data_IF_419533940161
#
_entry.id   IF_419533940161
#
_cell.length_a   1.000
_cell.length_b   1.000
_cell.length_c   1.000
_cell.angle_alpha   90.00
_cell.angle_beta   90.00
_cell.angle_gamma   90.00
#
_symmetry.space_group_name_H-M   'P 1'
#
loop_
_entity.id
_entity.type
_entity.pdbx_description
1 polymer ?
#
# COMPACT_ATOMS: atom_id res chain seq x y z
N UNK A 1 -8.87 17.53 -16.58
CA UNK A 1 -7.96 17.73 -15.53
C UNK A 1 -7.99 17.14 -14.44
N UNK A 2 -7.06 16.69 -13.85
CA UNK A 2 -6.63 16.03 -13.02
C UNK A 2 -6.82 16.48 -11.72
N UNK A 3 -7.44 16.08 -10.61
CA UNK A 3 -7.64 16.41 -9.38
C UNK A 3 -6.99 16.08 -8.42
N UNK A 4 -6.43 16.75 -7.15
CA UNK A 4 -5.77 16.24 -6.03
C UNK A 4 -6.42 16.79 -4.76
N UNK A 5 -6.44 15.87 -4.14
CA UNK A 5 -6.72 16.14 -2.55
C UNK A 5 -5.68 16.11 -1.47
N UNK A 6 -5.98 17.23 -0.18
CA UNK A 6 -4.60 17.73 0.39
C UNK A 6 -5.11 18.29 1.73
N UNK A 7 -5.02 18.08 3.23
CA UNK A 7 -4.56 19.13 4.03
C UNK A 7 -3.57 20.58 3.62
N UNK A 8 -4.25 21.91 3.85
CA UNK A 8 -3.39 22.87 3.29
C UNK A 8 -2.61 23.58 4.55
N UNK A 9 -3.68 24.63 4.74
CA UNK A 9 -3.32 25.89 5.40
C UNK A 9 -4.72 25.76 6.44
N UNK A 10 -4.82 26.66 7.64
CA UNK A 10 -6.04 26.71 8.20
C UNK A 10 -7.15 28.07 7.92
N UNK A 11 -7.79 28.06 8.57
CA UNK A 11 -9.19 29.40 8.12
C UNK A 11 -8.27 30.43 8.39
N UNK A 12 -7.04 31.01 8.91
CA UNK A 12 -6.28 32.45 8.86
C UNK A 12 -4.88 32.00 8.18
N UNK A 13 -4.80 30.88 7.32
CA UNK A 13 -4.07 31.09 6.23
C UNK A 13 -2.88 30.72 6.97
N UNK A 14 -2.64 29.84 8.25
CA UNK A 14 -1.69 29.70 9.36
C UNK A 14 -1.41 28.02 8.87
N UNK A 15 -0.12 27.93 9.88
CA UNK A 15 0.07 26.29 10.04
C UNK A 15 -0.34 25.25 11.10
N UNK A 16 -0.77 26.63 12.01
CA UNK A 16 -1.07 25.86 13.79
C UNK A 16 -2.17 27.25 13.89
N UNK A 17 -2.88 26.76 14.77
CA UNK A 17 -3.06 27.51 16.16
C UNK A 17 -4.46 27.71 15.39
N UNK A 18 -5.28 26.60 14.35
CA UNK A 18 -6.47 26.72 13.85
C UNK A 18 -7.46 26.39 15.03
N UNK A 19 -8.69 26.25 13.87
CA UNK A 19 -9.70 25.65 14.91
C UNK A 19 -10.23 24.21 14.93
N UNK A 20 -10.85 23.45 14.98
CA UNK A 20 -11.01 21.86 14.95
C UNK A 20 -12.12 22.16 13.55
N UNK A 21 -12.29 21.02 13.00
CA UNK A 21 -13.09 21.13 11.63
C UNK A 21 -12.90 22.24 10.96
N UNK A 22 -13.01 21.72 9.15
CA UNK A 22 -12.89 22.80 8.42
C UNK A 22 -14.19 24.15 8.34
N UNK A 23 -13.24 25.40 8.63
CA UNK A 23 -13.84 26.15 8.94
C UNK A 23 -14.41 27.49 7.52
N UNK A 24 -13.25 26.64 6.07
CA UNK A 24 -13.54 27.86 5.03
C UNK A 24 -13.79 26.51 3.83
N UNK A 25 -14.20 25.46 4.15
CA UNK A 25 -14.26 24.52 2.91
C UNK A 25 -12.75 24.28 2.44
N UNK A 26 -11.94 24.63 2.73
CA UNK A 26 -10.30 24.77 1.90
C UNK A 26 -8.78 24.17 2.66
N UNK A 27 -9.70 23.87 3.82
CA UNK A 27 -8.19 23.56 4.93
C UNK A 27 -7.86 22.07 4.24
N UNK A 28 -9.20 20.97 4.09
CA UNK A 28 -8.19 19.87 3.61
C UNK A 28 -9.49 19.42 2.52
N UNK A 29 -9.48 20.02 1.32
CA UNK A 29 -10.30 20.51 0.10
C UNK A 29 -9.44 19.70 -1.39
N UNK A 30 -9.93 19.88 -1.98
CA UNK A 30 -9.76 19.36 -4.22
C UNK A 30 -9.03 20.88 -4.87
N UNK A 31 -8.51 20.70 -5.67
CA UNK A 31 -7.93 20.85 -6.76
C UNK A 31 -7.57 20.62 -7.79
N UNK A 32 -7.23 21.59 -8.41
CA UNK A 32 -6.33 21.25 -10.37
C UNK A 32 -5.12 21.12 -9.32
N UNK A 33 -4.59 19.93 -10.08
CA UNK A 33 -2.85 19.68 -10.08
C UNK A 33 -2.48 20.71 -10.72
N UNK A 34 -0.98 20.96 -10.19
CA UNK A 34 0.04 21.79 -10.24
C UNK A 34 0.87 21.33 -10.31
N UNK A 35 2.02 22.01 -10.89
CA UNK A 35 4.03 21.73 -10.65
C UNK A 35 4.10 22.52 -9.60
N UNK A 36 4.26 21.63 -8.42
CA UNK A 36 5.04 22.35 -7.02
C UNK A 36 6.68 22.72 -7.37
N UNK A 37 6.74 24.02 -6.98
CA UNK A 37 8.14 24.89 -6.91
C UNK A 37 9.62 23.57 -6.56
N UNK A 38 9.08 22.65 -5.15
CA UNK A 38 10.11 22.19 -5.05
C UNK A 38 9.99 20.08 -5.98
N UNK A 39 9.08 20.25 -6.72
CA UNK A 39 9.11 19.10 -7.75
C UNK A 39 8.28 18.15 -7.05
N UNK A 40 7.74 17.25 -7.83
CA UNK A 40 7.07 16.46 -7.06
C UNK A 40 8.00 15.06 -7.19
N UNK A 41 7.38 14.05 -6.24
CA UNK A 41 7.81 12.47 -6.57
C UNK A 41 6.71 11.18 -6.50
N UNK A 42 6.24 10.91 -7.44
CA UNK A 42 5.29 9.96 -7.61
C UNK A 42 5.38 8.71 -6.53
N UNK A 43 4.43 8.82 -5.53
CA UNK A 43 4.58 7.12 -4.90
C UNK A 43 2.89 6.26 -5.58
N UNK A 44 3.35 5.31 -6.34
CA UNK A 44 1.99 4.49 -7.08
C UNK A 44 1.39 3.07 -6.54
N UNK A 45 0.88 2.71 -5.54
CA UNK A 45 0.33 1.53 -4.97
C UNK A 45 0.44 0.67 -6.38
N UNK A 46 1.10 -0.57 -5.99
CA UNK A 46 0.86 -1.92 -6.69
C UNK A 46 -0.39 -1.91 -7.46
N UNK A 47 -1.25 -2.18 -5.98
CA UNK A 47 -2.09 -2.85 -6.16
C UNK A 47 -3.33 -1.43 -6.41
N UNK A 48 -4.40 -1.82 -7.71
CA UNK A 48 -5.02 -0.90 -7.56
C UNK A 48 -6.08 -1.10 -6.93
N UNK A 49 -6.57 -1.65 -5.80
CA UNK A 49 -7.89 -1.67 -5.57
C UNK A 49 -7.11 -0.93 -3.96
N UNK A 50 -5.87 -0.98 -3.48
CA UNK A 50 -5.04 -0.03 -2.94
C UNK A 50 -5.09 1.19 -3.42
N UNK A 51 -5.07 1.70 -4.75
CA UNK A 51 -4.79 2.95 -5.07
C UNK A 51 -6.14 3.47 -4.72
N UNK A 52 -7.31 2.81 -5.35
CA UNK A 52 -8.90 3.08 -5.09
C UNK A 52 -8.94 3.53 -3.84
N UNK A 53 -8.90 2.78 -3.04
CA UNK A 53 -8.97 2.92 -1.29
C UNK A 53 -8.61 4.36 -0.69
N UNK A 54 -7.02 4.27 -1.36
CA UNK A 54 -6.33 5.92 -1.17
C UNK A 54 -6.54 7.01 -1.82
N UNK A 55 -7.44 7.13 -2.81
CA UNK A 55 -8.47 7.78 -3.28
C UNK A 55 -9.59 8.23 -2.75
N UNK A 56 -9.91 7.10 -2.19
CA UNK A 56 -11.51 7.41 -1.60
C UNK A 56 -11.47 7.91 -0.20
N UNK A 57 -10.67 8.04 0.26
CA UNK A 57 -10.00 8.25 1.72
C UNK A 57 -9.92 9.67 1.15
N UNK A 58 -9.04 10.14 0.49
CA UNK A 58 -8.70 11.43 0.51
C UNK A 58 -9.86 12.35 -0.38
N UNK A 59 -10.82 11.72 -0.65
CA UNK A 59 -12.16 12.80 -1.44
C UNK A 59 -13.20 12.69 -0.59
N UNK A 60 -12.92 11.52 0.52
CA UNK A 60 -13.99 11.33 1.73
C UNK A 60 -13.41 12.04 3.20
N UNK A 61 -12.16 12.61 3.09
CA UNK A 61 -11.55 13.29 4.32
C UNK A 61 -12.04 14.65 3.45
N UNK A 62 -11.75 15.28 2.40
CA UNK A 62 -12.04 16.41 1.26
C UNK A 62 -13.34 17.04 1.62
N UNK A 63 -14.15 16.05 1.85
CA UNK A 63 -15.72 15.69 1.88
C UNK A 63 -16.25 16.25 3.36
N UNK A 64 -15.31 15.93 4.14
CA UNK A 64 -16.12 15.86 5.50
C UNK A 64 -15.28 17.87 6.16
N UNK A 65 -16.56 18.32 6.48
CA UNK A 65 -16.49 19.15 7.28
C UNK A 65 -15.69 19.51 8.94
N UNK A 66 -15.82 17.93 9.28
CA UNK A 66 -15.47 17.88 10.65
C UNK A 66 -13.88 17.76 10.65
N UNK A 67 -12.92 18.03 9.44
CA UNK A 67 -11.57 17.88 9.34
C UNK A 67 -11.09 19.03 8.80
N UNK A 68 -10.55 19.77 10.20
CA UNK A 68 -9.60 20.99 9.92
C UNK A 68 -8.25 20.91 9.19
N UNK A 69 -7.54 21.66 9.45
CA UNK A 69 -5.58 21.87 9.55
C UNK A 69 -5.05 22.46 10.41
N UNK A 70 -4.28 21.53 11.40
CA UNK A 70 -3.86 22.01 12.07
C UNK A 70 -2.38 21.14 11.88
N UNK A 71 -1.04 21.40 12.02
CA UNK A 71 0.26 21.12 12.41
C UNK A 71 0.59 20.46 13.48
N UNK A 72 0.20 20.91 14.87
CA UNK A 72 0.14 20.94 16.51
C UNK A 72 -0.64 19.35 16.63
N UNK A 73 -2.16 19.46 15.76
CA UNK A 73 -3.03 18.40 16.88
C UNK A 73 -3.15 17.67 15.32
N UNK A 74 -2.07 17.38 14.53
CA UNK A 74 -1.61 16.97 12.99
C UNK A 74 -2.57 15.21 13.47
N UNK A 75 -2.41 14.56 14.42
CA UNK A 75 -2.88 13.15 14.39
C UNK A 75 -4.48 13.14 15.14
N UNK A 76 -5.14 13.99 14.91
CA UNK A 76 -6.42 14.40 15.29
C UNK A 76 -7.22 13.22 14.52
N UNK A 77 -7.36 14.09 13.44
CA UNK A 77 -8.46 12.70 12.19
C UNK A 77 -8.04 10.96 12.19
N UNK A 78 -6.59 11.12 12.51
CA UNK A 78 -6.31 8.92 12.31
C UNK A 78 -7.35 8.91 13.61
N UNK A 79 -6.97 9.49 14.65
CA UNK A 79 -7.15 8.96 16.29
C UNK A 79 -8.89 8.96 15.88
N UNK A 80 -9.81 9.94 15.47
CA UNK A 80 -10.96 9.86 15.24
C UNK A 80 -11.78 8.95 14.15
N UNK A 81 -10.87 8.64 13.01
CA UNK A 81 -11.29 7.47 12.48
C UNK A 81 -11.09 5.94 12.69
N UNK A 82 -9.59 5.66 13.72
CA UNK A 82 -9.35 4.71 13.87
C UNK A 82 -10.32 3.46 14.20
N UNK A 83 -11.56 3.61 15.47
CA UNK A 83 -12.94 2.65 15.29
C UNK A 83 -13.27 2.75 14.08
N UNK A 84 -13.21 3.05 13.04
CA UNK A 84 -14.61 3.07 12.32
C UNK A 84 -13.31 2.27 11.04
N UNK A 85 -12.25 1.26 10.91
CA UNK A 85 -11.25 1.30 10.23
C UNK A 85 -10.90 1.87 9.50
N UNK A 86 -10.65 2.88 10.30
CA UNK A 86 -9.91 4.73 9.32
C UNK A 86 -10.46 4.58 8.55
N UNK A 87 -12.21 4.71 8.35
CA UNK A 87 -12.44 5.19 7.14
C UNK A 87 -13.17 6.87 7.57
N UNK A 88 -12.59 8.41 6.69
CA UNK A 88 -12.52 9.79 6.82
C UNK A 88 -14.34 9.79 6.93
N UNK A 89 -15.08 9.62 6.05
CA UNK A 89 -16.46 9.71 5.59
C UNK A 89 -16.73 9.35 7.53
N UNK A 90 -16.49 8.65 8.29
CA UNK A 90 -17.08 8.44 9.49
C UNK A 90 -16.57 9.49 10.98
N UNK A 91 -15.95 10.12 10.39
CA UNK A 91 -15.79 11.31 11.48
C UNK A 91 -16.67 12.34 11.56
N UNK A 92 -17.47 12.04 13.04
CA UNK A 92 -18.59 13.53 13.14
C UNK A 92 -18.25 13.90 14.44
N UNK A 93 -16.63 14.02 14.71
CA UNK A 93 -15.87 14.93 15.37
C UNK A 93 -15.18 15.98 15.21
N UNK A 94 -15.35 17.71 15.34
CA UNK A 94 -14.26 18.57 14.77
C UNK A 94 -12.79 18.08 15.44
N UNK A 95 -12.50 17.63 14.50
CA UNK A 95 -11.02 17.60 14.77
C UNK A 95 -9.95 17.83 13.50
N UNK A 96 -8.44 17.59 13.34
CA UNK A 96 -7.47 18.50 12.59
C UNK A 96 -6.89 17.22 12.48
N UNK A 97 -5.98 17.81 11.10
CA UNK A 97 -4.69 16.78 10.68
C UNK A 97 -3.59 17.90 9.66
N UNK A 98 -2.79 17.59 9.67
CA UNK A 98 -1.39 17.86 8.27
C UNK A 98 -1.66 17.34 7.71
N UNK A 99 -0.72 17.71 6.22
CA UNK A 99 -1.25 16.86 5.15
C UNK A 99 -0.38 15.55 5.00
N UNK A 100 0.94 15.48 5.65
CA UNK A 100 1.55 14.06 5.68
C UNK A 100 0.90 12.99 6.48
N UNK A 101 -0.56 13.68 7.46
CA UNK A 101 -1.14 12.93 8.47
C UNK A 101 -2.05 12.34 7.86
N UNK A 102 -2.52 13.29 7.01
CA UNK A 102 -3.82 12.87 6.33
C UNK A 102 -3.78 12.12 4.92
N UNK A 103 -2.50 11.85 4.21
CA UNK A 103 -2.08 10.83 3.87
C UNK A 103 -1.64 9.68 4.11
N UNK A 104 -1.38 9.82 5.59
CA UNK A 104 -1.03 8.57 6.31
C UNK A 104 -2.74 7.70 7.13
N UNK A 105 -3.54 8.65 7.08
CA UNK A 105 -4.62 8.16 7.50
C UNK A 105 -5.19 7.89 6.15
N UNK A 106 -5.14 7.93 4.43
CA UNK A 106 -5.54 7.48 3.45
C UNK A 106 -4.85 5.75 3.15
N UNK A 107 -3.47 5.66 4.10
CA UNK A 107 -2.69 4.53 3.53
C UNK A 107 -3.51 3.70 4.80
N UNK A 108 -3.58 4.02 6.29
CA UNK A 108 -4.23 3.08 7.00
C UNK A 108 -5.63 2.36 6.47
N UNK A 109 -6.75 3.40 5.88
CA UNK A 109 -7.40 2.99 5.39
C UNK A 109 -7.40 1.88 4.47
N UNK A 110 -6.37 2.24 3.35
CA UNK A 110 -6.16 0.99 1.92
C UNK A 110 -5.34 0.00 3.04
N UNK A 111 -5.85 0.11 4.42
CA UNK A 111 -4.85 -1.59 4.87
C UNK A 111 -3.16 -1.45 4.85
N UNK A 112 -2.90 -0.23 4.51
CA UNK A 112 -1.41 -0.53 5.21
C UNK A 112 -0.75 0.12 5.97
N UNK A 113 -0.32 -0.64 7.19
CA UNK A 113 0.18 -0.35 8.21
C UNK A 113 1.53 0.38 8.07
N UNK A 114 1.37 1.39 8.33
CA UNK A 114 2.48 2.65 8.60
C UNK A 114 2.85 3.29 9.96
N UNK A 115 4.19 3.72 10.47
CA UNK A 115 4.81 4.76 11.70
C UNK A 115 4.04 6.06 11.17
N UNK A 116 3.78 6.66 11.75
CA UNK A 116 4.11 8.54 11.24
C UNK A 116 4.85 8.80 11.25
N UNK A 117 4.49 9.95 10.09
CA UNK A 117 5.85 10.11 9.23
C UNK A 117 5.33 11.98 8.79
N UNK A 118 6.50 12.63 8.37
CA UNK A 118 6.46 13.97 8.16
C UNK A 118 6.55 13.53 6.56
N UNK A 119 6.51 14.63 5.70
CA UNK A 119 7.10 14.84 4.15
C UNK A 119 8.11 14.43 3.76
N UNK A 120 9.19 15.07 5.18
CA UNK A 120 10.61 14.43 4.78
C UNK A 120 10.92 13.09 4.44
N UNK A 121 10.49 12.54 5.45
CA UNK A 121 10.52 10.89 5.76
C UNK A 121 9.62 10.29 4.95
N UNK A 122 8.26 10.56 4.64
CA UNK A 122 6.97 9.78 3.72
C UNK A 122 7.44 8.93 2.39
N UNK A 123 8.37 9.50 1.26
CA UNK A 123 8.70 8.74 0.92
C UNK A 123 9.82 7.41 1.54
N UNK A 124 10.55 7.26 2.21
CA UNK A 124 11.07 6.03 2.78
C UNK A 124 10.30 5.31 2.95
N UNK A 125 9.53 5.69 4.03
CA UNK A 125 8.43 4.97 5.40
C UNK A 125 7.62 4.13 4.35
N UNK A 126 6.99 4.71 3.30
CA UNK A 126 5.87 3.95 2.11
C UNK A 126 6.90 2.95 1.11
N UNK A 127 7.91 3.48 0.72
CA UNK A 127 8.61 2.78 0.06
C UNK A 127 9.41 1.07 0.60
N UNK A 128 9.55 1.39 2.16
CA UNK A 128 10.02 0.22 2.64
C UNK A 128 8.63 -0.55 2.78
N UNK A 129 7.15 -0.47 2.84
CA UNK A 129 6.28 -1.16 3.13
C UNK A 129 5.98 -2.35 1.46
N UNK A 130 6.77 -2.07 0.74
CA UNK A 130 6.72 -2.34 -0.41
C UNK A 130 5.76 -2.69 -1.34
N UNK A 131 4.80 -1.97 -0.63
CA UNK A 131 3.45 -1.54 -1.48
C UNK A 131 3.16 -0.72 -2.95
N UNK A 132 4.42 0.55 -2.78
CA UNK A 132 4.54 1.32 -4.08
C UNK A 132 6.10 1.10 -4.81
N UNK A 133 5.37 1.80 -5.68
CA UNK A 133 6.64 1.95 -6.77
C UNK A 133 6.78 3.10 -6.74
N UNK A 134 8.11 4.00 -6.71
CA UNK A 134 8.71 4.75 -6.53
C UNK A 134 8.79 5.34 -7.94
N UNK A 135 8.56 6.21 -8.72
CA UNK A 135 8.81 7.05 -10.07
C UNK A 135 9.94 8.45 -9.01
N UNK A 136 10.86 8.83 -9.93
CA UNK A 136 11.81 10.14 -9.49
C UNK A 136 11.89 11.01 -10.94
N UNK A 137 11.50 10.04 -11.87
CA UNK A 137 11.80 10.70 -13.41
C UNK A 137 10.50 11.75 -13.91
N UNK A 138 11.37 13.02 -15.03
CA UNK A 138 10.66 13.33 -15.09
C UNK A 138 9.40 13.42 -16.33
N UNK A 139 9.21 12.46 -16.44
CA UNK A 139 8.18 11.47 -17.44
C UNK A 139 7.24 11.48 -16.35
N UNK A 140 7.09 10.96 -15.15
CA UNK A 140 6.11 10.83 -14.38
C UNK A 140 5.56 11.46 -13.10
N UNK A 141 6.71 12.43 -13.53
CA UNK A 141 7.41 13.66 -12.24
C UNK A 141 6.45 15.01 -12.36
N UNK A 142 6.59 14.97 -13.72
CA UNK A 142 6.87 16.64 -14.19
C UNK A 142 5.15 16.93 -15.14
N UNK A 143 4.55 16.00 -15.08
CA UNK A 143 3.09 16.25 -15.63
C UNK A 143 2.43 15.14 -14.82
N UNK A 144 0.91 15.34 -15.53
CA UNK A 144 0.13 14.97 -14.71
C UNK A 144 -0.47 13.73 -15.69
N UNK A 145 -0.30 13.62 -16.82
CA UNK A 145 -0.79 13.11 -17.95
C UNK A 145 -0.75 11.52 -17.37
N UNK A 146 0.42 11.42 -16.55
CA UNK A 146 0.36 9.21 -16.49
C UNK A 146 -0.02 9.45 -14.92
N UNK A 147 -0.38 10.24 -14.49
CA UNK A 147 -0.93 10.24 -13.13
C UNK A 147 -2.14 9.13 -13.17
N UNK A 148 -1.92 8.10 -12.19
CA UNK A 148 -3.48 7.66 -11.99
C UNK A 148 -3.71 7.94 -10.60
N UNK A 149 -5.20 7.60 -10.66
CA UNK A 149 -6.33 7.89 -9.19
C UNK A 149 -5.19 7.52 -8.42
N UNK A 150 -5.30 7.73 -6.69
CA UNK A 150 -4.42 6.88 -6.10
C UNK A 150 -3.01 7.21 -5.91
N UNK A 151 -2.47 7.97 -6.81
CA UNK A 151 -1.14 7.79 -6.77
C UNK A 151 -0.72 8.98 -5.61
N UNK A 152 0.22 8.87 -4.79
CA UNK A 152 0.64 9.33 -3.66
C UNK A 152 1.80 11.07 -4.26
N UNK A 153 1.58 12.31 -4.36
CA UNK A 153 3.38 13.40 -4.63
C UNK A 153 3.13 13.94 -3.37
N UNK A 154 3.93 13.60 -3.18
CA UNK A 154 5.33 14.17 -2.14
C UNK A 154 6.67 15.14 -2.80
N UNK A 155 6.35 16.55 -2.26
CA UNK A 155 7.60 16.73 -3.30
C UNK A 155 9.11 16.56 -2.54
N UNK A 156 9.98 16.90 -3.31
CA UNK A 156 11.51 16.66 -3.44
C UNK A 156 11.88 16.74 -2.09
N UNK A 157 11.76 17.88 -1.57
CA UNK A 157 12.22 18.43 -0.18
C UNK A 157 11.04 18.43 0.77
N UNK A 158 11.52 18.36 1.99
CA UNK A 158 10.08 18.54 2.99
C UNK A 158 9.24 20.02 2.58
N UNK A 159 8.03 19.61 2.79
CA UNK A 159 6.77 20.68 1.79
C UNK A 159 5.51 20.22 2.11
N UNK A 160 5.21 19.42 0.80
CA UNK A 160 3.98 18.97 1.05
C UNK A 160 3.36 17.55 0.29
N UNK A 161 2.52 17.13 0.66
CA UNK A 161 1.87 16.17 0.10
C UNK A 161 0.41 16.10 -0.80
N UNK A 162 0.38 15.22 -1.74
CA UNK A 162 -1.52 15.35 -1.70
C UNK A 162 -1.58 13.87 -2.30
N UNK A 163 -2.84 13.43 -2.38
CA UNK A 163 -3.23 12.07 -3.43
C UNK A 163 -3.91 12.77 -4.86
N UNK A 164 -4.31 12.21 -5.79
CA UNK A 164 -4.55 12.26 -7.04
C UNK A 164 -5.90 11.64 -6.98
N UNK A 165 -6.85 12.26 -7.52
CA UNK A 165 -8.22 12.33 -7.16
C UNK A 165 -8.86 11.55 -8.87
N UNK A 166 -8.25 11.71 -9.54
CA UNK A 166 -8.57 11.50 -11.09
C UNK A 166 -7.14 10.90 -11.89
N UNK A 167 -7.58 10.62 -13.04
CA UNK A 167 -6.86 9.57 -14.13
C UNK A 167 -6.10 11.01 -14.90
N UNK A 168 -4.89 11.08 -15.46
CA UNK A 168 -4.38 11.69 -16.31
C UNK A 168 -4.77 11.14 -17.52
N UNK A 169 -4.32 11.38 -18.55
CA UNK A 169 -4.85 11.24 -20.38
C UNK A 169 -4.10 10.14 -20.52
N UNK A 170 -2.89 9.90 -19.90
CA UNK A 170 -2.22 8.72 -20.35
C UNK A 170 -2.48 7.30 -19.33
N UNK A 171 -3.52 7.46 -18.43
CA UNK A 171 -3.49 6.86 -17.49
C UNK A 171 -3.85 5.09 -18.34
N UNK A 172 -4.60 5.01 -19.02
CA UNK A 172 -4.98 3.68 -19.82
C UNK A 172 -3.42 2.91 -19.76
N UNK A 173 -2.33 3.75 -20.72
CA UNK A 173 -1.52 3.06 -21.08
C UNK A 173 -0.69 3.16 -19.73
N UNK A 174 -0.44 3.74 -18.86
CA UNK A 174 0.30 3.55 -17.79
C UNK A 174 -0.61 2.08 -16.76
N UNK A 175 -1.77 1.85 -16.76
CA UNK A 175 -2.55 0.42 -16.18
C UNK A 175 -1.83 -0.54 -17.55
N UNK A 176 -1.56 -0.39 -18.56
CA UNK A 176 -1.08 -1.69 -19.54
C UNK A 176 0.48 -1.81 -19.15
N UNK A 177 0.99 -1.02 -19.46
CA UNK A 177 2.25 -0.73 -18.97
C UNK A 177 3.39 -1.10 -17.71
N UNK A 178 2.79 -1.28 -16.66
CA UNK A 178 2.95 -2.12 -15.51
C UNK A 178 2.46 -3.60 -15.81
N UNK A 179 3.63 -4.37 -16.67
CA UNK A 179 4.23 -6.06 -16.21
C UNK A 179 3.48 -6.71 -15.08
N UNK A 180 2.68 -7.62 -15.67
CA UNK A 180 1.76 -8.10 -14.54
C UNK A 180 2.60 -8.78 -13.23
N UNK A 181 3.42 -7.88 -12.31
CA UNK A 181 3.84 -7.98 -11.03
C UNK A 181 2.63 -8.85 -10.29
N UNK A 182 1.15 -8.39 -11.19
CA UNK A 182 -0.15 -9.72 -10.12
C UNK A 182 1.02 -10.77 -10.25
N UNK A 183 1.26 -11.46 -9.26
CA UNK A 183 1.36 -13.37 -9.55
C UNK A 183 0.09 -13.07 -10.36
N UNK A 184 0.23 -14.15 -11.70
CA UNK A 184 -0.41 -14.59 -12.50
C UNK A 184 -1.32 -15.98 -11.46
N UNK A 185 -2.29 -16.03 -11.95
CA UNK A 185 -3.13 -17.08 -11.51
C UNK A 185 -3.11 -18.06 -11.96
N UNK A 186 -1.60 -18.69 -11.17
CA UNK A 186 -1.08 -20.53 -11.23
C UNK A 186 -1.82 -21.56 -11.25
N UNK A 187 -2.79 -21.99 -11.92
CA UNK A 187 -3.22 -22.92 -11.41
C UNK A 187 -2.35 -24.28 -11.11
N UNK A 188 -0.63 -23.98 -12.00
CA UNK A 188 0.43 -25.28 -12.11
C UNK A 188 1.25 -24.37 -10.70
N UNK A 189 1.99 -25.85 -10.33
CA UNK A 189 3.47 -25.16 -9.58
C UNK A 189 4.36 -25.50 -11.08
N UNK A 190 5.30 -24.44 -10.80
CA UNK A 190 6.68 -24.62 -11.34
C UNK A 190 7.06 -25.89 -10.62
N UNK A 191 8.65 -26.44 -11.15
CA UNK A 191 9.42 -27.44 -11.28
C UNK A 191 10.00 -26.88 -9.92
N UNK A 192 10.49 -27.65 -8.85
CA UNK A 192 11.61 -27.86 -8.05
C UNK A 192 13.37 -27.48 -9.08
N UNK A 193 14.03 -27.02 -8.75
CA UNK A 193 15.61 -26.80 -9.21
C UNK A 193 16.51 -27.71 -8.54
N UNK A 194 16.14 -28.05 -7.83
CA UNK A 194 16.97 -28.95 -6.52
C UNK A 194 16.47 -30.09 -5.84
N UNK A 195 16.93 -30.97 -5.79
CA UNK A 195 16.19 -32.21 -4.87
C UNK A 195 17.62 -32.63 -3.36
N UNK A 196 17.15 -32.66 -2.22
CA UNK A 196 17.93 -33.50 -1.26
C UNK A 196 17.33 -34.36 -0.63
N UNK A 197 17.45 -35.78 -0.32
CA UNK A 197 16.94 -36.67 0.21
C UNK A 197 16.36 -36.30 2.13
N UNK A 198 17.39 -35.49 1.89
CA UNK A 198 17.36 -35.11 3.77
C UNK A 198 16.38 -33.88 4.49
N UNK A 199 16.08 -33.33 3.10
CA UNK A 199 14.65 -32.63 3.02
C UNK A 199 13.23 -33.47 3.26
N UNK A 200 13.32 -34.63 2.80
CA UNK A 200 12.26 -35.37 2.50
C UNK A 200 11.60 -35.71 4.11
N UNK A 201 9.67 -35.33 4.28
CA UNK A 201 9.63 -35.56 5.76
C UNK A 201 8.31 -34.74 5.30
N UNK A 202 7.38 -34.92 6.75
CA UNK A 202 6.00 -34.48 6.93
C UNK A 202 6.46 -32.69 7.94
N UNK A 203 6.11 -31.76 7.56
CA UNK A 203 6.44 -30.55 8.31
C UNK A 203 5.08 -30.11 8.81
N UNK A 204 5.00 -28.95 9.66
CA UNK A 204 3.94 -28.44 10.11
C UNK A 204 4.45 -26.82 9.94
N UNK A 205 3.53 -26.14 9.45
CA UNK A 205 3.53 -24.61 9.40
C UNK A 205 3.65 -24.03 10.53
N UNK A 206 4.49 -22.92 10.73
CA UNK A 206 4.56 -22.72 12.06
C UNK A 206 3.69 -21.16 12.30
N UNK A 207 3.37 -20.99 11.20
CA UNK A 207 2.61 -19.84 11.22
C UNK A 207 1.07 -19.64 9.78
N UNK A 208 0.07 -18.87 9.42
CA UNK A 208 -0.36 -18.55 8.29
C UNK A 208 0.70 -18.18 7.32
N UNK A 209 0.42 -19.24 6.08
CA UNK A 209 1.50 -19.65 5.26
C UNK A 209 1.59 -19.69 3.76
N UNK A 210 2.06 -19.26 2.60
CA UNK A 210 1.05 -19.06 1.53
C UNK A 210 1.90 -20.32 0.63
N UNK A 211 1.01 -20.67 0.31
CA UNK A 211 1.34 -22.54 -0.57
C UNK A 211 1.47 -21.46 -2.18
N UNK A 212 2.76 -21.33 -2.58
CA UNK A 212 2.93 -20.44 -3.97
C UNK A 212 2.89 -21.70 -5.37
N UNK A 213 2.99 -21.40 -6.18
CA UNK A 213 2.98 -21.77 -7.65
C UNK A 213 4.49 -21.80 -8.04
N UNK A 214 5.31 -20.81 -7.50
CA UNK A 214 6.84 -20.84 -7.39
C UNK A 214 7.71 -20.41 -6.41
N UNK A 215 8.96 -20.48 -6.39
CA UNK A 215 9.66 -20.14 -5.21
C UNK A 215 9.84 -18.95 -5.10
N UNK A 216 9.39 -17.85 -4.06
CA UNK A 216 9.41 -16.35 -3.97
C UNK A 216 8.47 -15.88 -3.56
N UNK A 217 8.62 -14.57 -2.95
CA UNK A 217 7.36 -13.59 -2.53
C UNK A 217 6.36 -13.15 -4.05
N UNK A 218 7.30 -13.07 -5.02
CA UNK A 218 6.57 -13.02 -6.21
C UNK A 218 5.73 -13.95 -7.17
N UNK A 219 6.13 -15.11 -6.32
CA UNK A 219 5.51 -15.96 -7.02
C UNK A 219 4.02 -16.02 -6.69
N UNK A 220 2.83 -16.69 -7.43
CA UNK A 220 1.53 -16.99 -7.12
C UNK A 220 1.33 -17.67 -5.67
N UNK A 221 0.46 -16.73 -5.37
CA UNK A 221 0.00 -17.66 -3.95
C UNK A 221 -1.23 -18.35 -4.61
N UNK A 222 -1.38 -19.78 -4.65
CA UNK A 222 -2.43 -20.07 -4.80
C UNK A 222 -3.58 -20.96 -3.27
N UNK A 223 -2.86 -20.86 -2.29
CA UNK A 223 -3.70 -20.41 -1.25
C UNK A 223 -3.13 -20.30 -0.14
N UNK A 224 -3.97 -20.10 0.97
CA UNK A 224 -3.09 -19.84 2.70
C UNK A 224 -3.28 -20.69 3.42
N UNK A 225 -2.27 -21.60 3.91
CA UNK A 225 -2.11 -22.89 5.02
C UNK A 225 -2.33 -22.53 6.30
N UNK A 226 -3.47 -22.47 6.90
CA UNK A 226 -3.54 -22.01 8.28
C UNK A 226 -2.58 -22.63 9.18
N UNK A 227 -1.71 -21.61 10.08
CA UNK A 227 -0.70 -22.30 11.29
C UNK A 227 -0.95 -23.45 11.95
N UNK A 228 -0.37 -25.01 12.06
CA UNK A 228 -0.56 -26.08 12.27
C UNK A 228 -0.49 -26.98 11.22
N UNK A 229 -0.92 -26.71 10.19
CA UNK A 229 -1.36 -27.47 8.79
C UNK A 229 -0.13 -28.12 8.36
N UNK A 230 -0.49 -29.92 8.17
CA UNK A 230 0.65 -30.45 7.73
C UNK A 230 1.20 -30.58 6.46
N UNK A 231 2.30 -30.29 5.86
CA UNK A 231 2.51 -30.52 4.81
C UNK A 231 3.61 -31.64 4.59
N UNK A 232 3.44 -32.30 3.20
CA UNK A 232 4.58 -33.39 2.64
C UNK A 232 5.69 -32.41 1.71
N UNK A 233 7.14 -33.11 2.22
CA UNK A 233 7.82 -32.73 1.42
C UNK A 233 8.52 -33.82 0.87
N UNK A 234 9.02 -34.25 -0.44
CA UNK A 234 9.76 -34.83 -1.13
C UNK A 234 11.14 -34.59 -1.60
N UNK A 235 11.50 -34.03 -0.78
CA UNK A 235 12.75 -33.34 -0.79
C UNK A 235 13.24 -32.86 -2.11
N UNK A 236 12.25 -31.95 -2.46
CA UNK A 236 12.67 -31.35 -3.82
C UNK A 236 12.78 -29.60 -3.16
N UNK A 237 13.71 -28.92 -3.71
CA UNK A 237 13.95 -27.71 -3.12
C UNK A 237 13.81 -26.83 -4.37
N UNK A 238 13.81 -25.22 -3.95
CA UNK A 238 14.34 -24.74 -4.67
C UNK A 238 15.28 -22.95 -3.74
N UNK A 239 16.21 -22.49 -4.24
CA UNK A 239 16.59 -21.28 -3.09
C UNK A 239 16.56 -20.21 -4.25
N UNK A 240 16.35 -18.83 -3.66
CA UNK A 240 16.00 -17.90 -4.28
C UNK A 240 16.30 -16.31 -2.82
N UNK A 241 17.02 -15.75 -3.39
CA UNK A 241 17.37 -14.87 -2.18
C UNK A 241 17.97 -15.31 -1.40
N UNK A 242 18.77 -16.00 -0.83
CA UNK A 242 19.41 -16.62 0.20
C UNK A 242 18.33 -17.76 1.33
N UNK A 243 16.96 -17.33 0.37
CA UNK A 243 16.22 -18.40 1.36
C UNK A 243 15.27 -20.21 0.60
N UNK A 244 15.30 -20.78 1.10
CA UNK A 244 15.10 -22.17 0.93
C UNK A 244 13.66 -22.02 0.94
N UNK A 245 12.92 -22.73 -0.35
CA UNK A 245 11.97 -22.76 -0.64
C UNK A 245 11.40 -24.11 -0.56
N UNK A 246 10.48 -25.09 0.10
CA UNK A 246 10.19 -26.08 -0.09
C UNK A 246 9.33 -26.72 -1.23
N UNK A 247 9.65 -27.71 -1.70
CA UNK A 247 8.36 -28.03 -2.88
C UNK A 247 7.47 -29.27 -1.76
N UNK A 248 6.26 -28.50 -1.48
CA UNK A 248 5.28 -29.30 -0.83
C UNK A 248 4.01 -29.64 -1.28
N UNK A 249 3.05 -30.75 -0.75
CA UNK A 249 2.06 -31.24 -1.06
C UNK A 249 1.15 -30.84 0.05
N UNK A 250 0.17 -30.13 0.32
CA UNK A 250 -0.60 -29.59 1.11
C UNK A 250 -2.22 -30.28 1.20
N UNK A 251 -3.26 -30.69 1.75
CA UNK A 251 -4.16 -30.58 1.60
C UNK A 251 -4.99 -29.29 1.96
N UNK A 252 -5.80 -28.64 0.70
CA UNK A 252 -6.53 -27.30 1.08
C UNK A 252 -8.07 -27.34 0.87
N UNK A 253 -8.87 -27.35 1.43
CA UNK A 253 -10.44 -27.67 1.20
C UNK A 253 -11.13 -28.71 0.15
N UNK A 254 -10.14 -30.26 1.39
CA UNK A 254 -10.34 -31.62 0.88
C UNK A 254 -9.69 -31.63 -0.84
N UNK A 255 -8.88 -30.99 -1.19
CA UNK A 255 -8.11 -31.17 -2.43
C UNK A 255 -6.92 -31.40 -2.16
N UNK A 256 -5.55 -31.90 -2.84
CA UNK A 256 -4.24 -32.05 -2.69
C UNK A 256 -3.53 -30.55 -3.17
N UNK A 257 -2.97 -30.17 -3.05
CA UNK A 257 -1.97 -29.28 -4.23
C UNK A 257 -0.74 -29.11 -4.07
N UNK A 258 -0.06 -29.37 -4.82
CA UNK A 258 1.41 -28.87 -4.42
C UNK A 258 2.10 -27.49 -4.87
N UNK A 259 3.29 -27.36 -4.45
CA UNK A 259 3.83 -25.77 -4.51
C UNK A 259 4.63 -25.90 -3.55
N UNK A 260 5.37 -24.43 -3.56
CA UNK A 260 6.14 -24.06 -2.80
C UNK A 260 5.83 -23.31 -1.57
N UNK A 261 6.41 -23.19 -0.54
CA UNK A 261 6.49 -22.82 0.98
C UNK A 261 7.85 -22.42 1.35
N UNK A 262 8.14 -21.35 1.93
CA UNK A 262 9.13 -20.94 2.29
C UNK A 262 9.54 -21.87 3.95
N UNK A 263 10.93 -22.40 3.41
CA UNK A 263 11.44 -23.19 4.86
C UNK A 263 11.81 -22.77 6.12
N UNK A 264 11.31 -21.17 6.60
CA UNK A 264 11.77 -20.60 7.73
C UNK A 264 10.26 -20.86 8.47
N UNK A 265 9.09 -20.86 7.68
CA UNK A 265 8.08 -21.57 8.31
C UNK A 265 7.50 -22.80 8.13
N UNK A 266 8.61 -23.87 7.99
CA UNK A 266 8.46 -24.83 7.73
C UNK A 266 9.03 -25.82 9.45
N UNK A 267 8.44 -26.72 10.06
CA UNK A 267 8.91 -27.58 11.03
C UNK A 267 8.91 -28.58 11.00
N UNK A 268 9.89 -29.60 10.55
CA UNK A 268 9.69 -31.04 10.69
C UNK A 268 9.06 -31.14 11.94
N UNK A 269 8.37 -32.46 11.57
CA UNK A 269 7.26 -33.44 12.24
C UNK A 269 7.95 -35.08 12.11
#
# INVERSE_FOLDING_TARGET
MVQIGSARLNESGKTTGGKAGDQTAREVSTQAWYMHIKGWIVLRAKDPAVREKIAYAMAAACANEHIGYCQSHRTGATLAAAPYGYDPARIQQDTETDCSELVRLCCLYAGIKVPSFNTASEKTVLEKTGHFTVYTDGEHCNGPDRLLRGDILVTRTKGHTVVVLSDGAAAERERAAVPDERPAKATKAESAKAYNKALAGTYRTTAALHLRAGAGKSKASMTVLPKGTAVKCYGYYTVTNGARWLYVQASAQGVNKTGFCSGDYLERI
#
